data_IF_042713958648
#
_entry.id   IF_042713958648
#
_cell.length_a   1.000
_cell.length_b   1.000
_cell.length_c   1.000
_cell.angle_alpha   90.00
_cell.angle_beta   90.00
_cell.angle_gamma   90.00
#
_symmetry.space_group_name_H-M   'P 1'
#
loop_
_entity.id
_entity.type
_entity.pdbx_description
1 polymer ?
#
# COMPACT_ATOMS: atom_id res chain seq x y z
N UNK A 1 -6.75 -2.92 -11.16
CA UNK A 1 -5.23 -3.62 -11.04
C UNK A 1 -5.55 -4.93 -10.38
N UNK A 2 -3.66 -5.16 -10.24
CA UNK A 2 -3.79 -6.65 -9.65
C UNK A 2 -2.66 -6.84 -9.26
N UNK A 3 -2.15 -7.21 -8.15
CA UNK A 3 -0.59 -7.21 -7.01
C UNK A 3 -0.62 -9.07 -6.74
N UNK A 4 0.55 -9.01 -6.41
CA UNK A 4 0.73 -10.03 -5.63
C UNK A 4 1.78 -9.67 -4.09
N UNK A 5 1.44 -10.24 -3.19
CA UNK A 5 2.52 -10.24 -1.73
C UNK A 5 2.14 -11.76 -1.40
N UNK A 6 3.10 -12.09 -1.06
CA UNK A 6 4.08 -13.33 -0.73
C UNK A 6 2.54 -14.73 -0.86
N UNK A 7 2.63 -14.54 -2.03
CA UNK A 7 1.78 -16.01 -3.08
C UNK A 7 0.20 -15.41 -2.78
N UNK A 8 -0.48 -14.51 -2.08
CA UNK A 8 -1.69 -13.46 -2.53
C UNK A 8 -2.12 -12.83 -2.92
N UNK A 9 -2.69 -12.79 -3.61
CA UNK A 9 -3.44 -11.79 -4.98
C UNK A 9 -4.15 -11.30 -4.72
N UNK A 10 -4.10 -9.89 -4.94
CA UNK A 10 -5.48 -8.67 -4.64
C UNK A 10 -5.87 -8.04 -6.21
N UNK A 11 -6.97 -8.09 -6.26
CA UNK A 11 -7.54 -7.72 -7.63
C UNK A 11 -8.72 -6.24 -6.92
N UNK A 12 -8.89 -5.27 -7.82
CA UNK A 12 -9.12 -4.02 -7.44
C UNK A 12 -8.84 -3.24 -8.06
N UNK A 13 -9.61 -1.59 -7.65
CA UNK A 13 -8.26 -0.13 -7.46
C UNK A 13 -7.34 -0.47 -6.18
N UNK A 14 -6.68 0.71 -6.72
CA UNK A 14 -5.28 0.61 -5.31
C UNK A 14 -5.88 1.05 -4.09
N UNK A 15 -7.42 1.88 -3.76
CA UNK A 15 -7.74 2.05 -2.47
C UNK A 15 -8.19 0.90 -1.96
N UNK A 16 -9.71 -0.04 -2.91
CA UNK A 16 -9.96 -1.12 -2.57
C UNK A 16 -8.83 -2.36 -2.07
N UNK A 17 -7.85 -2.41 -2.74
CA UNK A 17 -6.32 -3.31 -2.36
C UNK A 17 -5.75 -3.24 -1.14
N UNK A 18 -5.31 -1.96 -0.84
CA UNK A 18 -5.08 -0.90 0.44
C UNK A 18 -6.02 -1.61 1.53
N UNK A 19 -7.60 -1.00 1.35
CA UNK A 19 -8.94 -1.50 2.49
C UNK A 19 -8.10 -3.08 2.82
N UNK A 20 -7.71 -3.99 1.86
CA UNK A 20 -8.21 -5.45 2.22
C UNK A 20 -6.74 -5.57 2.75
N UNK A 21 -5.26 -4.61 2.77
CA UNK A 21 -4.20 -5.13 3.22
C UNK A 21 -4.94 -4.42 5.09
N UNK A 22 -5.30 -3.42 4.77
CA UNK A 22 -5.72 -2.94 6.26
C UNK A 22 -6.69 -3.72 6.99
N UNK A 23 -7.49 -4.22 6.26
CA UNK A 23 -8.69 -5.16 7.39
C UNK A 23 -7.85 -6.37 7.22
N UNK A 24 -6.72 -7.06 7.04
CA UNK A 24 -5.81 -7.86 7.16
C UNK A 24 -5.21 -7.59 8.37
N UNK A 25 -4.83 -6.41 8.58
CA UNK A 25 -3.65 -6.00 9.86
C UNK A 25 -4.57 -6.35 11.18
N UNK A 26 -3.46 -6.98 12.17
CA UNK A 26 -4.50 -7.00 13.52
C UNK A 26 -5.61 -6.27 14.52
N UNK A 27 -4.95 -4.75 14.50
CA UNK A 27 -5.93 -3.82 14.88
C UNK A 27 -6.62 -3.03 14.10
N UNK A 28 -7.52 -2.82 13.77
CA UNK A 28 -8.77 -2.12 13.07
C UNK A 28 -8.76 -1.05 13.50
N UNK A 29 -8.84 -0.93 14.75
CA UNK A 29 -8.68 1.04 15.85
C UNK A 29 -7.21 1.57 15.70
N UNK A 30 -6.30 0.85 15.22
CA UNK A 30 -4.82 1.44 15.04
C UNK A 30 -5.00 2.35 13.73
N UNK A 31 -5.89 1.49 13.04
CA UNK A 31 -6.06 2.04 11.19
C UNK A 31 -7.58 2.65 10.60
N UNK A 32 -7.93 3.95 11.54
CA UNK A 32 -9.63 4.16 11.07
C UNK A 32 -10.10 4.51 9.82
N UNK A 33 -9.01 4.72 8.45
CA UNK A 33 -9.18 4.68 7.14
C UNK A 33 -8.21 4.43 6.58
N UNK A 34 -8.27 4.29 5.06
CA UNK A 34 -7.36 3.73 3.83
C UNK A 34 -6.20 4.90 4.02
N UNK A 35 -6.34 6.18 4.05
CA UNK A 35 -5.70 7.35 3.98
C UNK A 35 -4.40 6.90 5.16
N UNK A 36 -5.08 6.91 6.30
CA UNK A 36 -4.09 6.35 7.64
C UNK A 36 -3.50 5.25 7.52
N UNK A 37 -3.79 4.35 7.01
CA UNK A 37 -2.97 3.28 6.51
C UNK A 37 -1.88 3.32 5.82
N UNK A 38 -2.30 4.14 4.58
CA UNK A 38 -1.08 4.54 3.95
C UNK A 38 0.07 5.10 4.03
N UNK A 39 -0.40 6.16 5.26
CA UNK A 39 0.40 7.12 6.01
C UNK A 39 1.51 6.00 6.55
N UNK A 40 0.95 5.59 7.23
CA UNK A 40 1.78 4.33 8.56
C UNK A 40 2.67 3.60 7.66
N UNK A 41 1.60 2.80 6.65
CA UNK A 41 2.46 1.95 5.87
C UNK A 41 3.77 2.26 5.22
N UNK A 42 3.38 3.81 4.64
CA UNK A 42 4.58 4.80 4.01
C UNK A 42 5.90 4.50 5.29
N UNK A 43 5.20 4.92 6.61
CA UNK A 43 6.33 5.06 7.67
C UNK A 43 7.00 3.59 7.90
N UNK A 44 6.48 2.72 7.80
CA UNK A 44 7.35 1.84 8.13
C UNK A 44 8.30 1.36 6.90
N UNK A 45 7.69 1.46 6.11
CA UNK A 45 8.56 1.24 4.75
C UNK A 45 9.84 2.10 4.29
N UNK A 46 9.50 3.95 5.06
CA UNK A 46 11.10 4.31 4.83
C UNK A 46 12.05 4.20 5.84
N UNK A 47 11.43 4.00 7.53
CA UNK A 47 11.94 2.80 8.61
C UNK A 47 12.64 1.88 8.25
N UNK A 48 12.15 0.89 7.32
CA UNK A 48 12.84 -0.38 7.19
C UNK A 48 13.92 -0.49 5.86
N UNK A 49 13.63 0.36 5.13
CA UNK A 49 14.36 0.57 3.74
C UNK A 49 15.14 1.39 3.71
N UNK A 50 15.05 2.61 4.42
CA UNK A 50 15.90 4.26 4.22
C UNK A 50 15.69 4.47 3.50
N UNK A 51 14.69 4.03 2.07
CA UNK A 51 14.25 4.62 0.79
C UNK A 51 12.80 5.52 0.96
N UNK A 52 13.13 6.90 0.49
CA UNK A 52 12.35 8.01 -0.07
C UNK A 52 11.07 7.34 -0.62
N UNK A 53 10.06 7.75 -0.35
CA UNK A 53 8.89 7.25 -0.36
C UNK A 53 7.50 8.47 -0.53
N UNK A 54 7.93 9.78 -1.55
CA UNK A 54 6.54 10.69 -1.61
C UNK A 54 5.44 10.28 -2.03
N UNK A 55 4.69 10.46 -1.32
CA UNK A 55 3.38 10.29 -1.82
C UNK A 55 2.62 11.96 -2.45
N UNK A 56 1.83 11.37 -3.36
CA UNK A 56 1.46 12.50 -4.26
C UNK A 56 -0.05 13.50 -3.36
N UNK A 57 0.01 14.88 -3.10
CA UNK A 57 -1.03 15.25 -2.45
C UNK A 57 -2.79 14.97 -3.29
N UNK A 58 -2.36 14.22 -3.91
CA UNK A 58 -3.82 13.83 -4.91
C UNK A 58 -4.62 13.21 -4.18
N UNK A 59 -5.76 12.49 -4.83
CA UNK A 59 -6.20 11.28 -3.95
C UNK A 59 -5.74 10.11 -3.68
N UNK A 60 -6.88 9.91 -2.60
CA UNK A 60 -6.33 8.70 -1.74
C UNK A 60 -5.69 7.36 -2.62
N UNK A 61 -6.88 7.69 -3.71
CA UNK A 61 -6.44 6.10 -4.90
C UNK A 61 -4.84 6.79 -5.99
N UNK A 62 -4.36 7.95 -6.01
CA UNK A 62 -2.86 8.28 -6.23
C UNK A 62 -2.01 7.83 -5.30
N UNK A 63 -2.44 8.02 -3.96
CA UNK A 63 -1.49 7.70 -3.37
C UNK A 63 -1.09 6.23 -3.32
N UNK A 64 -2.13 5.11 -3.18
CA UNK A 64 -2.26 3.95 -2.96
C UNK A 64 -1.41 3.80 -4.13
N UNK A 65 -1.56 4.00 -5.20
CA UNK A 65 -0.78 3.31 -6.51
C UNK A 65 0.53 3.96 -6.14
N UNK A 66 0.89 5.13 -6.03
CA UNK A 66 2.27 5.85 -5.55
C UNK A 66 3.11 4.76 -4.35
N UNK A 67 2.15 4.32 -3.52
CA UNK A 67 2.85 3.10 -2.56
C UNK A 67 2.76 2.04 -2.91
N UNK A 68 2.69 1.35 -3.89
CA UNK A 68 2.43 0.40 -4.26
C UNK A 68 3.41 0.09 -5.47
N UNK A 69 3.78 1.32 -6.42
CA UNK A 69 4.83 1.67 -7.05
C UNK A 69 6.51 1.15 -6.57
N UNK A 70 6.50 1.95 -5.06
CA UNK A 70 7.44 1.88 -4.26
C UNK A 70 7.88 0.56 -3.67
N UNK A 71 6.64 0.01 -3.24
CA UNK A 71 6.75 -1.23 -2.62
C UNK A 71 7.17 -2.42 -3.27
N UNK A 72 6.62 -2.30 -4.69
CA UNK A 72 7.21 -3.13 -6.06
C UNK A 72 8.68 -2.72 -6.51
N UNK A 73 9.17 -1.58 -6.14
CA UNK A 73 10.36 -1.09 -6.89
C UNK A 73 11.31 -1.69 -5.40
N UNK A 74 10.89 -1.84 -4.12
CA UNK A 74 11.71 -2.73 -3.25
C UNK A 74 11.57 -4.03 -3.16
N UNK A 75 10.58 -4.80 -4.30
CA UNK A 75 10.63 -5.79 -4.32
C UNK A 75 9.80 -6.68 -2.77
N UNK A 76 9.12 -5.84 -2.25
CA UNK A 76 7.68 -6.31 -1.36
C UNK A 76 6.46 -6.51 -1.87
N UNK A 77 6.45 -6.55 -3.30
CA UNK A 77 5.20 -7.28 -4.21
C UNK A 77 5.61 -7.36 -5.00
N UNK A 78 4.84 -7.70 -6.19
CA UNK A 78 4.60 -7.52 -7.61
C UNK A 78 3.67 -7.62 -8.04
N UNK A 79 3.48 -6.25 -9.58
CA UNK A 79 2.30 -5.65 -9.92
C UNK A 79 2.32 -6.45 -11.26
N UNK A 80 0.90 -7.56 -11.03
CA UNK A 80 0.49 -8.09 -12.26
C UNK A 80 0.21 -7.59 -13.68
N UNK A 81 -1.25 -6.87 -12.78
CA UNK A 81 -1.92 -5.99 -13.93
C UNK A 81 -2.13 -4.45 -13.68
N UNK A 82 -1.97 -3.41 -14.31
CA UNK A 82 -2.33 -1.99 -13.54
C UNK A 82 -3.62 -1.66 -13.97
#
# INVERSE_FOLDING_TARGET
MKICIDEHTYEGSAVEIMEQLRQQTFDPAEYPDTESYIFQLRSNFIRATDLDCPLPESSVEGQALAMFAHLAKAGALTILEE
#
